data_IF_388402482328
#
_entry.id   IF_388402482328
#
_cell.length_a   1.000
_cell.length_b   1.000
_cell.length_c   1.000
_cell.angle_alpha   90.00
_cell.angle_beta   90.00
_cell.angle_gamma   90.00
#
_symmetry.space_group_name_H-M   'P 1'
#
loop_
_entity.id
_entity.type
_entity.pdbx_description
1 polymer ?
#
# COMPACT_ATOMS: atom_id res chain seq x y z
N UNK A 1 7.62 33.93 -30.86
CA UNK A 1 8.19 33.62 -29.57
C UNK A 1 8.54 32.07 -30.64
N UNK A 2 10.07 31.67 -30.97
CA UNK A 2 10.57 30.66 -31.51
C UNK A 2 10.15 29.30 -30.83
N UNK A 3 9.54 28.57 -30.93
CA UNK A 3 9.43 26.87 -29.61
C UNK A 3 10.25 26.19 -30.30
N UNK A 4 11.76 26.28 -29.82
CA UNK A 4 12.78 25.51 -29.27
C UNK A 4 12.76 24.49 -28.81
N UNK A 5 12.89 22.91 -29.27
CA UNK A 5 13.03 21.97 -28.22
C UNK A 5 13.82 21.34 -28.55
N UNK A 6 14.91 21.96 -27.93
CA UNK A 6 16.65 21.78 -27.21
C UNK A 6 16.46 20.27 -26.36
N UNK A 7 17.24 19.35 -26.80
CA UNK A 7 17.63 17.83 -25.99
C UNK A 7 18.31 18.63 -24.88
N UNK A 8 17.23 17.65 -23.61
CA UNK A 8 17.75 17.84 -22.16
C UNK A 8 19.27 17.04 -22.28
N UNK A 9 20.08 17.44 -21.25
CA UNK A 9 21.28 16.42 -20.95
C UNK A 9 21.24 15.48 -19.92
N UNK A 10 22.05 14.45 -20.40
CA UNK A 10 21.44 13.81 -18.63
C UNK A 10 21.94 14.45 -17.42
N UNK A 11 22.83 15.29 -17.23
CA UNK A 11 23.30 15.51 -16.40
C UNK A 11 22.58 16.53 -16.05
N UNK A 12 21.90 17.73 -16.36
CA UNK A 12 21.02 18.43 -15.78
C UNK A 12 19.59 17.93 -15.36
N UNK A 13 19.12 16.90 -15.83
CA UNK A 13 18.16 16.43 -15.37
C UNK A 13 18.02 15.98 -14.05
N UNK A 14 17.25 16.79 -12.45
CA UNK A 14 17.28 15.99 -11.11
C UNK A 14 16.66 14.51 -10.97
N UNK A 15 17.31 13.72 -10.46
CA UNK A 15 17.56 12.58 -10.44
C UNK A 15 16.50 12.20 -9.62
N UNK A 16 15.42 11.73 -9.41
CA UNK A 16 14.42 11.18 -8.44
C UNK A 16 14.58 10.39 -7.46
N UNK A 17 15.92 9.69 -7.56
CA UNK A 17 16.72 9.70 -6.66
C UNK A 17 17.39 10.47 -5.06
N UNK A 18 17.25 11.73 -5.71
CA UNK A 18 18.13 12.87 -4.44
C UNK A 18 16.71 13.24 -3.28
N UNK A 19 15.49 12.39 -3.82
CA UNK A 19 14.04 12.77 -2.91
C UNK A 19 14.25 12.14 -1.73
N UNK A 20 14.62 12.71 -0.63
CA UNK A 20 14.12 12.19 0.96
C UNK A 20 12.92 11.54 0.78
N UNK A 21 12.97 9.87 1.00
CA UNK A 21 11.49 9.10 1.24
C UNK A 21 11.25 8.83 2.71
N UNK A 22 9.79 9.72 3.27
CA UNK A 22 9.62 9.39 4.38
C UNK A 22 9.39 8.41 4.73
N UNK A 23 9.43 6.95 5.15
CA UNK A 23 9.33 5.68 4.96
C UNK A 23 7.81 5.79 6.05
N UNK A 24 6.91 4.45 6.25
CA UNK A 24 4.89 4.22 6.11
C UNK A 24 5.79 3.79 7.80
N UNK A 25 4.95 4.49 8.62
CA UNK A 25 4.50 3.80 10.15
C UNK A 25 4.97 2.86 10.56
N UNK A 26 5.71 2.27 10.98
CA UNK A 26 6.16 0.59 11.71
C UNK A 26 5.27 -0.02 12.35
N UNK A 27 3.90 0.72 12.67
CA UNK A 27 2.77 0.31 13.78
C UNK A 27 1.43 -0.02 12.75
N UNK A 28 2.28 0.26 11.45
CA UNK A 28 1.34 -0.57 10.42
C UNK A 28 1.39 -2.18 10.28
N UNK A 29 3.05 -2.50 10.37
CA UNK A 29 3.13 -3.91 10.70
C UNK A 29 2.45 -4.90 11.37
N UNK A 30 1.80 -4.25 12.67
CA UNK A 30 0.97 -4.77 13.56
C UNK A 30 -0.40 -4.83 12.85
N UNK A 31 -1.01 -3.95 12.13
CA UNK A 31 -2.03 -3.79 11.80
C UNK A 31 -2.22 -5.08 10.73
N UNK A 32 -0.73 -5.12 9.79
CA UNK A 32 -0.96 -6.69 8.62
C UNK A 32 -1.24 -7.46 9.82
N UNK A 33 -0.13 -7.48 10.80
CA UNK A 33 -0.01 -9.14 11.15
C UNK A 33 -1.51 -9.38 12.18
N UNK A 34 -1.88 -8.92 12.61
CA UNK A 34 -3.32 -9.19 13.15
C UNK A 34 -4.21 -9.13 12.01
N UNK A 35 -4.34 -8.81 10.45
CA UNK A 35 -5.36 -8.64 9.97
C UNK A 35 -5.16 -10.17 9.25
N UNK A 36 -3.97 -10.52 8.87
CA UNK A 36 -3.32 -12.12 8.16
C UNK A 36 -3.81 -12.66 9.20
N UNK A 37 -3.42 -12.78 10.78
CA UNK A 37 -3.56 -14.06 11.63
C UNK A 37 -4.87 -14.24 11.54
N UNK A 38 -5.49 -12.96 11.31
CA UNK A 38 -7.34 -13.38 11.31
C UNK A 38 -7.79 -14.24 10.71
N UNK A 39 -7.48 -13.90 9.27
CA UNK A 39 -7.50 -14.28 8.07
C UNK A 39 -7.02 -15.67 7.61
N UNK A 40 -5.88 -15.85 8.31
CA UNK A 40 -5.38 -17.56 8.11
C UNK A 40 -6.49 -18.05 9.20
N UNK A 41 -6.81 -17.90 10.58
CA UNK A 41 -7.66 -18.51 11.86
C UNK A 41 -8.43 -18.83 10.97
N UNK A 42 -9.19 -18.07 9.84
CA UNK A 42 -10.36 -18.41 9.30
C UNK A 42 -10.51 -19.57 8.48
N UNK A 43 -9.23 -18.88 7.34
CA UNK A 43 -9.00 -19.86 6.84
C UNK A 43 -8.75 -21.53 6.55
N UNK A 44 -7.46 -21.88 8.34
CA UNK A 44 -7.50 -23.10 8.86
C UNK A 44 -8.71 -23.62 9.32
N UNK A 45 -10.13 -22.54 10.22
CA UNK A 45 -10.84 -23.28 10.66
C UNK A 45 -11.65 -24.14 9.49
N UNK A 46 -12.12 -23.44 8.18
CA UNK A 46 -12.71 -24.03 7.21
C UNK A 46 -11.70 -24.93 7.07
N UNK A 47 -10.71 -24.86 6.30
CA UNK A 47 -10.47 -26.18 5.62
C UNK A 47 -10.16 -27.26 6.96
N UNK A 48 -10.40 -27.34 8.34
CA UNK A 48 -10.46 -28.30 9.42
C UNK A 48 -11.81 -28.52 9.18
N UNK A 49 -12.94 -27.80 9.27
CA UNK A 49 -14.27 -28.20 9.14
C UNK A 49 -14.74 -29.08 7.55
N UNK A 50 -13.92 -28.42 6.73
CA UNK A 50 -14.20 -29.23 5.39
C UNK A 50 -13.69 -30.51 5.44
N UNK A 51 -12.68 -30.98 5.86
CA UNK A 51 -12.04 -31.81 6.01
C UNK A 51 -12.92 -33.24 7.21
N UNK A 52 -13.54 -32.17 8.28
CA UNK A 52 -13.93 -33.04 8.83
C UNK A 52 -15.38 -33.64 8.58
N UNK A 53 -16.42 -32.86 7.89
CA UNK A 53 -17.64 -33.05 7.11
C UNK A 53 -17.67 -33.84 6.20
N UNK A 54 -16.55 -34.11 5.40
CA UNK A 54 -16.40 -34.94 4.03
C UNK A 54 -16.42 -36.43 4.57
N UNK A 55 -17.15 -37.63 4.42
CA UNK A 55 -17.12 -38.71 5.04
C UNK A 55 -16.01 -39.64 4.43
N UNK A 56 -16.13 -39.07 3.00
CA UNK A 56 -15.31 -40.43 1.77
C UNK A 56 -13.82 -39.73 2.02
N UNK A 57 -13.16 -38.58 2.81
CA UNK A 57 -11.82 -38.34 2.87
C UNK A 57 -11.05 -39.34 3.53
N UNK A 58 -9.76 -39.67 3.51
CA UNK A 58 -9.20 -40.13 3.93
C UNK A 58 -8.52 -39.04 5.54
N UNK A 59 -9.12 -38.62 6.56
CA UNK A 59 -8.49 -37.74 7.40
C UNK A 59 -7.72 -37.99 7.96
N UNK A 60 -7.03 -39.01 8.23
CA UNK A 60 -5.62 -38.85 8.71
C UNK A 60 -4.39 -38.39 7.70
N UNK A 61 -4.66 -38.58 6.48
CA UNK A 61 -4.04 -37.82 5.81
C UNK A 61 -4.43 -36.20 5.04
N UNK A 62 -5.51 -35.99 4.86
CA UNK A 62 -5.76 -35.09 4.55
C UNK A 62 -5.56 -33.28 5.13
N UNK A 63 -5.89 -33.86 6.80
CA UNK A 63 -6.15 -32.97 7.93
C UNK A 63 -4.69 -32.38 8.45
N UNK A 64 -3.64 -33.33 8.34
CA UNK A 64 -2.17 -32.67 8.53
C UNK A 64 -1.75 -32.09 7.10
N UNK A 65 -2.20 -32.66 5.48
CA UNK A 65 -1.69 -31.53 4.88
C UNK A 65 -2.55 -30.39 4.85
N UNK A 66 -3.21 -30.16 4.88
CA UNK A 66 -4.46 -28.88 4.94
C UNK A 66 -3.75 -28.24 5.97
N UNK A 67 -3.63 -28.53 7.01
CA UNK A 67 -2.58 -28.03 8.40
C UNK A 67 -1.47 -27.25 7.63
N UNK A 68 -0.71 -28.22 7.26
CA UNK A 68 1.04 -27.84 6.66
C UNK A 68 0.84 -26.50 5.34
N UNK A 69 -0.20 -26.87 4.75
CA UNK A 69 -0.48 -25.95 3.47
C UNK A 69 -1.13 -24.19 3.62
N UNK A 70 -1.30 -24.36 4.72
CA UNK A 70 -2.46 -23.33 5.17
C UNK A 70 -1.36 -22.86 6.35
N UNK A 71 -0.30 -23.30 7.09
CA UNK A 71 1.30 -22.88 7.99
C UNK A 71 1.83 -22.14 6.80
N UNK A 72 2.40 -23.19 5.56
CA UNK A 72 3.19 -22.86 4.54
C UNK A 72 3.19 -21.70 3.77
N UNK A 73 1.61 -21.14 3.49
CA UNK A 73 1.32 -20.30 2.87
C UNK A 73 0.94 -18.47 3.47
N UNK A 74 0.64 -19.12 5.26
CA UNK A 74 0.62 -17.91 5.71
C UNK A 74 2.12 -17.91 6.46
N UNK A 75 3.26 -18.57 6.64
CA UNK A 75 5.02 -17.83 6.33
C UNK A 75 5.33 -17.18 5.68
N UNK A 76 5.11 -17.76 3.83
CA UNK A 76 5.16 -17.37 2.77
C UNK A 76 4.94 -15.59 2.70
N UNK A 77 3.70 -15.67 3.24
CA UNK A 77 2.72 -14.10 3.10
C UNK A 77 3.54 -13.09 4.36
N UNK A 78 3.94 -13.75 5.65
CA UNK A 78 4.22 -12.80 6.07
C UNK A 78 5.67 -12.41 5.64
N UNK A 79 6.77 -13.47 5.40
CA UNK A 79 7.70 -12.86 4.63
C UNK A 79 7.75 -11.91 3.81
N UNK A 80 6.65 -11.95 2.60
CA UNK A 80 7.06 -11.46 1.93
C UNK A 80 6.56 -9.72 2.11
N UNK A 81 4.98 -10.29 3.11
CA UNK A 81 4.71 -8.99 3.62
C UNK A 81 5.69 -7.70 4.05
N UNK A 82 5.71 -8.43 5.01
CA UNK A 82 7.44 -7.72 5.64
C UNK A 82 7.89 -6.99 5.01
N UNK A 83 8.92 -7.93 4.26
CA UNK A 83 9.63 -7.51 3.22
C UNK A 83 9.86 -6.32 2.15
N UNK A 84 8.07 -6.33 1.35
CA UNK A 84 7.46 -5.28 1.18
C UNK A 84 6.82 -3.61 1.63
N UNK A 85 6.59 -4.29 2.96
CA UNK A 85 6.49 -2.79 3.95
C UNK A 85 7.76 -2.03 3.93
N UNK A 86 8.60 -2.91 4.46
CA UNK A 86 10.05 -2.19 4.92
C UNK A 86 10.69 -1.62 3.54
N UNK A 87 10.00 -1.88 2.15
CA UNK A 87 10.38 -0.77 1.02
C UNK A 87 9.32 0.17 0.30
N UNK A 88 8.28 0.67 1.11
CA UNK A 88 7.17 1.51 0.48
C UNK A 88 7.54 2.94 1.62
N UNK A 89 7.76 3.72 0.55
CA UNK A 89 8.34 4.96 1.42
C UNK A 89 7.49 5.89 0.34
N UNK A 90 7.37 7.77 0.90
CA UNK A 90 6.58 8.55 0.25
C UNK A 90 7.35 9.62 0.58
N UNK A 91 7.17 10.50 -0.57
CA UNK A 91 7.56 12.05 -0.47
C UNK A 91 6.59 12.89 -1.23
N UNK A 92 6.35 13.88 -0.62
CA UNK A 92 5.61 15.55 -0.89
C UNK A 92 6.54 16.07 -1.29
N UNK A 93 6.26 16.50 -2.96
CA UNK A 93 7.02 17.78 -3.18
C UNK A 93 5.81 19.12 -3.47
N UNK A 94 6.44 20.25 -4.34
CA UNK A 94 5.74 21.24 -4.55
C UNK A 94 4.72 20.96 -5.38
N UNK A 95 4.90 20.18 -6.27
CA UNK A 95 3.87 19.87 -7.66
C UNK A 95 3.81 17.96 -7.20
N UNK A 96 4.05 17.20 -6.96
CA UNK A 96 3.76 15.92 -7.22
C UNK A 96 3.70 15.07 -5.55
N UNK A 97 3.33 14.05 -5.81
CA UNK A 97 3.85 13.09 -4.89
C UNK A 97 4.35 12.12 -5.00
N UNK A 98 5.69 11.70 -5.13
CA UNK A 98 6.19 10.03 -5.08
C UNK A 98 6.28 9.44 -4.38
N UNK A 99 5.63 8.38 -4.64
CA UNK A 99 5.50 6.69 -4.00
C UNK A 99 5.83 5.96 -4.41
N UNK A 100 6.85 4.84 -3.08
CA UNK A 100 7.84 3.76 -3.69
C UNK A 100 7.18 2.50 -2.84
N UNK A 101 7.23 1.46 -3.90
CA UNK A 101 6.36 0.22 -3.38
C UNK A 101 7.34 -0.87 -4.08
N UNK A 102 7.06 -2.17 -3.60
CA UNK A 102 7.47 -3.42 -3.99
C UNK A 102 8.72 -3.85 -3.45
N UNK A 103 8.98 -5.09 -2.91
CA UNK A 103 9.97 -5.67 -2.69
C UNK A 103 11.09 -6.30 -3.73
N UNK A 104 10.59 -6.87 -4.72
CA UNK A 104 11.30 -8.04 -5.80
C UNK A 104 11.43 -6.65 -6.70
N UNK A 105 10.23 -6.30 -7.12
CA UNK A 105 10.22 -4.89 -8.41
C UNK A 105 9.73 -3.91 -7.71
N UNK A 106 10.30 -3.08 -7.60
CA UNK A 106 10.50 -1.46 -6.91
C UNK A 106 9.85 -1.10 -8.32
N UNK A 107 8.77 -0.48 -8.19
CA UNK A 107 8.20 0.78 -8.78
C UNK A 107 8.04 2.30 -7.97
N UNK A 108 8.36 3.44 -8.54
CA UNK A 108 8.08 4.07 -8.33
C UNK A 108 6.86 5.28 -8.56
N UNK A 109 5.96 5.82 -8.13
CA UNK A 109 5.05 6.31 -8.95
C UNK A 109 5.12 7.96 -8.83
N UNK A 110 4.89 8.52 -9.28
CA UNK A 110 5.18 10.13 -9.42
C UNK A 110 3.19 10.41 -9.87
N UNK A 111 2.56 11.41 -9.09
CA UNK A 111 1.69 11.69 -9.53
C UNK A 111 2.04 13.07 -9.33
N UNK A 112 1.38 13.99 -10.17
CA UNK A 112 1.76 15.58 -10.60
C UNK A 112 -0.13 15.52 -9.81
N UNK A 113 0.28 16.83 -8.95
CA UNK A 113 -1.14 17.61 -8.47
C UNK A 113 -2.40 17.56 -9.07
N UNK A 114 -1.90 18.83 -10.40
CA UNK A 114 -2.79 19.15 -11.30
C UNK A 114 -3.41 17.97 -12.00
N UNK A 115 -3.20 16.51 -11.70
CA UNK A 115 -3.89 15.46 -12.19
C UNK A 115 -4.79 14.75 -11.39
N UNK A 116 -4.55 15.53 -9.96
CA UNK A 116 -5.23 14.74 -9.32
C UNK A 116 -6.71 14.91 -9.33
N UNK A 117 -7.70 14.97 -8.82
CA UNK A 117 -9.35 14.86 -8.76
C UNK A 117 -9.78 14.76 -7.86
N UNK A 118 -9.11 13.40 -6.60
CA UNK A 118 -10.22 14.06 -5.76
C UNK A 118 -9.17 13.02 -4.89
N UNK A 119 -9.39 13.24 -3.16
CA UNK A 119 -7.83 12.15 -2.36
C UNK A 119 -9.30 11.49 -1.50
N UNK A 120 -9.34 10.47 -0.86
CA UNK A 120 -9.53 9.57 0.10
C UNK A 120 -8.88 9.28 1.34
N UNK A 121 -9.31 9.52 2.58
CA UNK A 121 -8.61 9.56 3.52
C UNK A 121 -9.53 8.31 4.54
N UNK A 122 -9.49 6.76 4.77
CA UNK A 122 -10.37 5.83 5.39
C UNK A 122 -9.38 5.03 6.11
N UNK A 123 -10.22 4.46 7.34
CA UNK A 123 -9.42 4.16 8.19
C UNK A 123 -9.91 2.50 8.41
N UNK A 124 -9.52 1.42 8.37
CA UNK A 124 -10.15 0.17 8.82
C UNK A 124 -9.96 0.11 10.39
N UNK A 125 -11.28 -0.76 10.70
CA UNK A 125 -11.36 -1.29 12.55
C UNK A 125 -10.17 -1.32 12.93
N UNK A 126 -8.98 -2.01 12.67
CA UNK A 126 -7.78 -2.17 13.28
C UNK A 126 -7.28 -1.13 12.67
N UNK A 127 -6.75 -0.48 12.00
CA UNK A 127 -6.32 0.51 11.56
C UNK A 127 -6.75 1.73 12.71
N UNK A 128 -7.58 2.02 12.98
CA UNK A 128 -8.56 3.39 13.97
C UNK A 128 -7.72 2.59 15.50
N UNK A 129 -7.87 1.68 15.78
CA UNK A 129 -7.08 1.41 16.68
C UNK A 129 -6.17 1.77 17.19
N UNK A 130 -4.89 1.65 15.96
CA UNK A 130 -3.85 1.72 16.38
C UNK A 130 -3.41 3.81 15.89
N UNK A 131 -4.58 4.24 15.12
CA UNK A 131 -4.46 5.71 15.08
C UNK A 131 -3.93 5.63 13.82
N UNK A 132 -4.41 4.83 12.43
CA UNK A 132 -3.67 4.77 11.48
C UNK A 132 -4.51 5.19 10.18
N UNK A 133 -4.30 5.48 9.27
CA UNK A 133 -5.40 5.81 7.90
C UNK A 133 -4.22 5.77 6.71
N UNK A 134 -5.03 5.19 5.87
CA UNK A 134 -4.30 5.66 4.60
C UNK A 134 -5.56 6.43 3.62
N UNK A 135 -4.77 7.08 2.76
CA UNK A 135 -4.72 8.35 1.50
C UNK A 135 -4.50 7.33 0.44
N UNK A 136 -6.04 7.67 -0.26
CA UNK A 136 -5.72 7.06 -1.76
C UNK A 136 -6.19 8.03 -2.28
N UNK A 137 -5.47 8.55 -3.69
CA UNK A 137 -5.33 9.33 -4.64
C UNK A 137 -6.22 9.14 -6.27
N UNK A 138 -6.76 9.84 -6.10
CA UNK A 138 -7.63 9.49 -7.83
C UNK A 138 -6.76 10.41 -8.82
N UNK A 139 -6.77 10.33 -9.79
CA UNK A 139 -6.53 11.04 -11.07
C UNK A 139 -7.30 10.78 -12.19
N UNK A 140 -7.48 11.85 -12.68
CA UNK A 140 -8.62 11.56 -14.22
C UNK A 140 -8.16 10.37 -15.45
N UNK A 141 -6.94 9.97 -15.24
CA UNK A 141 -6.53 9.24 -16.37
C UNK A 141 -7.42 7.51 -15.96
N UNK A 142 -8.00 7.39 -14.54
CA UNK A 142 -8.46 6.38 -14.33
C UNK A 142 -9.58 5.89 -13.46
N UNK A 143 -10.57 5.66 -13.45
CA UNK A 143 -11.57 5.46 -12.34
C UNK A 143 -10.77 4.08 -10.97
N UNK A 144 -9.50 3.66 -11.20
CA UNK A 144 -8.99 3.26 -10.10
C UNK A 144 -8.49 4.26 -9.37
N UNK A 145 -8.19 3.79 -8.31
CA UNK A 145 -7.23 4.80 -7.43
C UNK A 145 -5.57 4.34 -7.95
N UNK A 146 -4.88 5.79 -8.04
CA UNK A 146 -3.92 5.10 -8.94
C UNK A 146 -2.66 5.27 -7.72
N UNK A 147 -2.81 5.90 -6.92
CA UNK A 147 -1.79 5.61 -5.13
C UNK A 147 -2.51 5.52 -4.05
N UNK A 148 -2.45 4.46 -3.30
CA UNK A 148 -2.93 4.12 -2.06
C UNK A 148 -1.79 4.07 -1.15
N UNK A 149 -1.49 5.41 -0.09
CA UNK A 149 -0.32 5.21 0.60
C UNK A 149 -1.46 4.22 2.29
N UNK A 150 -0.79 3.31 2.37
CA UNK A 150 -1.46 2.90 3.90
C UNK A 150 -0.39 3.30 4.72
N UNK A 151 -1.02 3.14 6.03
CA UNK A 151 -0.54 3.14 7.20
C UNK A 151 0.56 4.49 7.72
N UNK A 152 0.11 5.60 6.92
CA UNK A 152 -0.10 6.87 7.77
C UNK A 152 -0.74 7.11 9.12
N UNK A 153 0.23 8.26 10.06
CA UNK A 153 -0.95 8.70 11.43
C UNK A 153 -2.41 9.13 10.48
N UNK A 154 -3.18 9.24 11.39
CA UNK A 154 -4.75 9.75 11.56
C UNK A 154 -4.77 11.12 10.71
N UNK A 155 -3.73 11.62 11.58
CA UNK A 155 -3.32 13.03 11.85
C UNK A 155 -2.16 13.96 10.25
N UNK A 156 -1.59 12.74 10.28
CA UNK A 156 -1.06 13.01 8.55
C UNK A 156 -1.80 12.92 7.81
N UNK A 157 -2.40 12.01 7.75
CA UNK A 157 -3.26 11.30 6.27
C UNK A 157 -3.75 12.68 6.43
N UNK A 158 -4.87 13.39 7.30
CA UNK A 158 -5.64 14.16 6.91
C UNK A 158 -5.12 15.59 6.43
N UNK A 159 -3.87 15.86 7.18
CA UNK A 159 -2.99 17.27 6.72
C UNK A 159 -2.43 16.73 5.11
N UNK A 160 -2.12 15.77 4.25
CA UNK A 160 -1.88 15.14 3.50
C UNK A 160 -2.97 15.88 2.62
N UNK A 161 -4.28 15.40 2.73
CA UNK A 161 -5.25 15.60 1.96
C UNK A 161 -5.64 16.80 1.86
N UNK A 162 -5.56 17.48 2.79
CA UNK A 162 -5.85 18.99 2.63
C UNK A 162 -4.74 20.02 2.32
N UNK A 163 -3.71 19.61 2.29
CA UNK A 163 -2.78 20.26 1.48
C UNK A 163 -2.60 20.00 -0.23
N UNK A 164 -2.91 18.78 -0.23
CA UNK A 164 -3.19 18.15 -2.05
C UNK A 164 -4.66 19.11 -2.69
N UNK A 165 -5.73 18.92 -1.57
CA UNK A 165 -6.54 19.67 -1.87
C UNK A 165 -6.56 21.10 -2.54
N UNK A 166 -5.29 21.91 -1.00
CA UNK A 166 -5.34 23.37 -1.86
C UNK A 166 -4.55 23.23 -3.41
N UNK A 167 -3.67 22.37 -3.25
CA UNK A 167 -3.08 22.51 -4.99
C UNK A 167 -3.46 22.03 -5.94
N UNK A 168 -4.39 22.01 -5.84
CA UNK A 168 -5.65 21.36 -6.91
C UNK A 168 -6.12 22.46 -7.06
N UNK A 169 -7.31 23.43 -6.06
CA UNK A 169 -8.17 24.11 -6.20
C UNK A 169 -6.80 25.47 -7.25
N UNK A 170 -6.98 25.76 -8.57
CA UNK A 170 -6.41 27.75 -8.57
C UNK A 170 -7.18 28.73 -7.72
N UNK A 171 -5.90 29.36 -7.08
CA UNK A 171 -6.16 30.32 -6.46
C UNK A 171 -7.11 31.21 -7.19
N UNK A 172 -8.20 31.09 -6.97
CA UNK A 172 -9.60 32.12 -7.62
C UNK A 172 -8.90 33.73 -7.20
#
# INVERSE_FOLDING_TARGET
MQFQNLQVQWGEIPKASTVELKPIERTYLKVLYISWSILFAIILAVAITLVVLIDDINQNLWLPISIAAVILTAVATFIIGTGSFRRKAYAIREKDIVFRTGWIIQKLHIVPFNRVQHCLVQSGPIERKFRLASLSIYTAASNVTDISIHGLKSEDAETLKAYILEQIQPLT
#
